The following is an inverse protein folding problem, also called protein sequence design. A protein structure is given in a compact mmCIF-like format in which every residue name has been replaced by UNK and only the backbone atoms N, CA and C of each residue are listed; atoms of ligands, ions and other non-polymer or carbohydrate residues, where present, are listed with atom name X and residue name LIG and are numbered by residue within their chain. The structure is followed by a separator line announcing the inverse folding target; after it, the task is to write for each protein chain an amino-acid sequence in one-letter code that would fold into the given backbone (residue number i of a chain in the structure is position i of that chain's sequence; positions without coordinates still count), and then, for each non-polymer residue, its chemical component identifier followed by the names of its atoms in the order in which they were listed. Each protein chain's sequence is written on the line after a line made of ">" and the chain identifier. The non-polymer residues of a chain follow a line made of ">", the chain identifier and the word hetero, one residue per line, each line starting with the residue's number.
data_IF_364347308739
#
_entry.id   IF_364347308739
#
_cell.length_a   1.000
_cell.length_b   1.000
_cell.length_c   1.000
_cell.angle_alpha   90.00
_cell.angle_beta   90.00
_cell.angle_gamma   90.00
#
_symmetry.space_group_name_H-M   'P 1'
#
loop_
_entity.id
_entity.type
_entity.pdbx_description
1 polymer ?
#
# COMPACT_ATOMS: atom_id res chain seq x y z
N UNK A 1 60.62 92.69 43.16
CA UNK A 1 60.39 92.31 44.64
C UNK A 1 59.72 91.10 44.89
N UNK A 2 60.13 90.38 44.87
CA UNK A 2 60.07 88.60 45.21
C UNK A 2 58.74 88.62 46.04
N UNK A 3 58.32 87.23 45.44
CA UNK A 3 57.33 86.99 46.26
C UNK A 3 57.44 86.68 47.24
N UNK A 4 56.51 86.78 48.65
CA UNK A 4 56.29 86.35 49.57
C UNK A 4 55.95 84.72 49.55
N UNK A 5 56.45 84.25 50.95
CA UNK A 5 56.51 82.55 50.80
C UNK A 5 55.12 82.05 50.85
N UNK A 6 54.23 83.27 51.57
CA UNK A 6 52.39 82.89 51.88
C UNK A 6 52.04 83.15 50.41
N UNK A 7 52.21 83.35 49.15
CA UNK A 7 51.93 83.85 47.83
C UNK A 7 52.11 82.49 46.86
N UNK A 8 53.43 82.40 47.16
CA UNK A 8 54.06 80.77 46.72
C UNK A 8 53.11 79.81 47.48
N UNK A 9 52.95 79.95 48.72
CA UNK A 9 52.28 78.14 49.13
C UNK A 9 50.44 78.47 48.51
N UNK A 10 50.21 79.46 48.30
CA UNK A 10 49.07 80.13 47.89
C UNK A 10 48.46 79.22 46.56
N UNK A 11 49.76 79.46 45.83
CA UNK A 11 49.79 79.35 44.17
C UNK A 11 49.61 78.01 43.74
N UNK A 12 50.95 77.00 44.88
CA UNK A 12 51.30 75.97 45.13
C UNK A 12 49.82 75.02 45.15
N UNK A 13 48.84 75.40 46.25
CA UNK A 13 47.73 74.66 46.56
C UNK A 13 46.37 74.79 45.54
N UNK A 14 46.48 75.92 44.69
CA UNK A 14 45.87 76.61 43.53
C UNK A 14 46.13 75.60 42.38
N UNK A 15 47.59 75.04 42.20
CA UNK A 15 48.22 74.21 41.16
C UNK A 15 47.55 72.21 41.73
N UNK A 16 47.66 72.51 43.26
CA UNK A 16 47.82 70.98 43.56
C UNK A 16 45.94 70.84 43.55
N UNK A 17 45.02 71.82 43.56
CA UNK A 17 43.73 71.35 43.40
C UNK A 17 43.19 71.31 42.08
N UNK A 18 43.69 72.18 40.78
CA UNK A 18 43.63 71.78 39.67
C UNK A 18 44.21 70.50 39.48
N UNK A 19 45.16 70.32 39.68
CA UNK A 19 45.40 68.73 39.31
C UNK A 19 44.84 67.31 39.88
N UNK A 20 44.30 68.02 40.95
CA UNK A 20 42.91 66.94 41.25
C UNK A 20 41.87 66.97 40.84
N UNK A 21 41.24 68.71 40.23
CA UNK A 21 40.10 68.53 39.45
C UNK A 21 40.20 67.89 38.06
N UNK A 22 41.63 67.79 37.27
CA UNK A 22 41.83 67.19 36.29
C UNK A 22 41.66 66.17 36.32
N UNK A 23 42.61 65.84 37.42
CA UNK A 23 42.30 64.04 37.64
C UNK A 23 41.34 63.06 37.87
N UNK A 24 39.83 64.18 38.53
CA UNK A 24 38.71 63.36 38.97
C UNK A 24 37.51 63.58 37.54
N UNK A 25 38.38 64.63 37.02
CA UNK A 25 37.10 64.86 35.49
C UNK A 25 37.38 63.76 34.67
N UNK A 26 38.97 63.25 34.37
CA UNK A 26 39.47 62.08 33.30
C UNK A 26 38.68 61.20 34.36
N UNK A 27 38.84 60.88 35.56
CA UNK A 27 38.72 59.66 36.20
C UNK A 27 37.25 59.21 35.80
N UNK A 28 36.25 60.46 35.54
CA UNK A 28 34.87 60.22 35.59
C UNK A 28 34.11 60.26 34.15
N UNK A 29 35.43 61.38 32.98
CA UNK A 29 35.26 60.51 31.82
C UNK A 29 35.07 59.09 31.25
N UNK A 30 36.63 58.05 32.14
CA UNK A 30 36.91 56.79 31.51
C UNK A 30 35.60 56.31 32.11
N UNK A 31 35.19 56.90 33.40
CA UNK A 31 33.93 55.72 33.86
C UNK A 31 32.96 55.72 32.49
N UNK A 32 32.26 57.38 32.68
CA UNK A 32 31.19 57.25 31.43
C UNK A 32 31.25 56.20 30.46
N UNK A 33 32.90 56.19 29.73
CA UNK A 33 33.00 55.70 28.59
C UNK A 33 32.85 54.44 28.86
N UNK A 34 33.62 53.67 29.92
CA UNK A 34 32.95 51.89 30.11
C UNK A 34 31.98 52.02 30.50
N UNK A 35 31.06 52.61 31.14
CA UNK A 35 29.71 52.01 30.92
C UNK A 35 29.13 52.79 29.33
N UNK A 36 29.47 53.27 28.61
CA UNK A 36 28.60 53.48 27.15
C UNK A 36 29.35 52.28 26.69
N UNK A 37 30.24 51.92 26.56
CA UNK A 37 31.30 50.66 25.89
C UNK A 37 30.50 49.43 26.37
N UNK A 38 30.12 49.38 27.57
CA UNK A 38 29.53 47.93 28.31
C UNK A 38 28.19 48.09 27.70
N UNK A 39 27.34 48.77 27.74
CA UNK A 39 26.07 48.70 27.09
C UNK A 39 25.87 48.50 25.84
N UNK A 40 26.81 49.36 24.81
CA UNK A 40 26.76 48.64 23.78
C UNK A 40 27.21 47.26 23.29
N UNK A 41 28.45 46.58 24.00
CA UNK A 41 28.84 45.58 23.79
C UNK A 41 27.82 44.37 24.49
N UNK A 42 27.31 45.11 25.73
CA UNK A 42 26.28 44.00 25.88
C UNK A 42 24.98 43.78 25.06
N UNK A 43 24.54 44.84 24.50
CA UNK A 43 23.52 44.76 23.46
C UNK A 43 23.86 43.72 22.36
N UNK A 44 25.20 44.32 21.57
CA UNK A 44 25.70 43.65 20.41
C UNK A 44 25.88 41.97 20.97
N UNK A 45 26.37 41.23 22.05
CA UNK A 45 26.25 40.21 22.60
C UNK A 45 24.62 39.35 22.44
N UNK A 46 24.05 40.12 23.20
CA UNK A 46 22.83 39.78 23.23
C UNK A 46 21.42 40.00 21.93
N UNK A 47 21.94 40.69 21.05
CA UNK A 47 21.54 40.96 19.53
C UNK A 47 21.49 39.40 18.89
N UNK A 48 23.37 39.41 19.24
CA UNK A 48 24.14 38.29 18.35
C UNK A 48 23.24 37.29 18.93
N UNK A 49 23.02 36.74 19.87
CA UNK A 49 22.57 35.61 20.64
C UNK A 49 21.19 35.22 20.29
N UNK A 50 20.09 36.48 20.03
CA UNK A 50 18.90 36.54 19.83
C UNK A 50 18.68 35.69 18.36
N UNK A 51 19.40 36.40 16.97
CA UNK A 51 19.22 35.81 16.17
C UNK A 51 19.67 34.36 16.07
N UNK A 52 20.94 33.77 16.48
CA UNK A 52 20.56 32.72 16.85
C UNK A 52 20.01 31.48 17.20
N UNK A 53 19.00 32.27 18.28
CA UNK A 53 17.57 31.68 18.84
C UNK A 53 16.86 32.14 17.76
N UNK A 54 16.23 32.81 16.67
CA UNK A 54 15.21 32.78 15.84
C UNK A 54 15.84 31.99 14.72
N UNK A 55 17.01 31.80 14.59
CA UNK A 55 17.20 30.90 13.03
C UNK A 55 16.79 29.61 13.91
N UNK A 56 17.38 28.94 14.88
CA UNK A 56 17.12 27.65 15.67
C UNK A 56 15.79 27.57 15.70
N UNK A 57 14.79 28.35 16.21
CA UNK A 57 13.75 28.19 16.33
C UNK A 57 12.83 28.14 15.16
N UNK A 58 13.14 28.98 13.96
CA UNK A 58 12.77 28.87 12.87
C UNK A 58 13.25 27.51 12.30
N UNK A 59 14.35 26.75 12.24
CA UNK A 59 14.47 25.47 11.88
C UNK A 59 13.56 24.61 12.13
N UNK A 60 13.41 24.58 13.78
CA UNK A 60 12.52 23.73 14.44
C UNK A 60 10.52 23.90 14.04
N UNK A 61 10.33 25.01 13.99
CA UNK A 61 9.34 25.39 12.92
C UNK A 61 8.95 24.62 11.83
N UNK A 62 10.22 24.90 10.70
CA UNK A 62 10.04 24.45 9.86
C UNK A 62 9.56 22.50 9.86
N UNK A 63 10.31 21.84 10.92
CA UNK A 63 10.40 20.71 10.54
C UNK A 63 9.20 20.09 11.15
N UNK A 64 8.87 20.71 12.10
CA UNK A 64 7.26 20.42 13.27
C UNK A 64 6.26 20.76 12.15
N UNK A 65 6.20 21.39 10.74
CA UNK A 65 5.51 21.88 10.27
C UNK A 65 5.75 20.56 9.00
N UNK A 66 7.00 20.00 8.49
CA UNK A 66 6.90 19.07 7.62
C UNK A 66 6.61 17.95 8.09
N UNK A 67 6.95 17.57 9.39
CA UNK A 67 6.48 16.56 10.38
C UNK A 67 5.29 16.35 10.31
N UNK A 68 4.25 17.17 10.52
CA UNK A 68 2.53 17.60 10.66
C UNK A 68 2.41 17.30 9.24
N UNK A 69 2.79 17.57 8.18
CA UNK A 69 2.32 17.26 6.68
C UNK A 69 2.59 15.76 6.26
N UNK A 70 3.53 15.38 6.78
CA UNK A 70 4.04 13.67 6.58
C UNK A 70 3.21 12.85 7.09
N UNK A 71 2.91 13.41 8.65
CA UNK A 71 2.04 12.28 9.48
C UNK A 71 0.73 12.34 8.73
N UNK A 72 0.20 14.03 8.31
CA UNK A 72 -1.53 13.57 7.98
C UNK A 72 -1.74 12.96 6.38
N UNK A 73 -0.23 12.78 5.56
CA UNK A 73 -0.07 12.22 4.36
C UNK A 73 -0.56 10.81 4.30
N UNK A 74 0.38 10.17 5.49
CA UNK A 74 0.58 8.98 5.84
C UNK A 74 -0.73 8.32 6.64
N UNK A 75 -1.80 9.26 7.65
CA UNK A 75 -2.55 9.10 8.18
C UNK A 75 -4.06 8.89 6.83
N UNK A 76 -3.75 9.31 6.04
CA UNK A 76 -4.76 9.65 4.86
C UNK A 76 -4.56 8.18 3.85
N UNK A 77 -3.07 7.96 3.72
CA UNK A 77 -2.67 6.89 2.93
C UNK A 77 -3.55 5.45 3.37
N UNK A 78 -3.12 5.37 5.15
CA UNK A 78 -3.14 4.51 5.73
C UNK A 78 -4.91 4.21 5.66
N UNK A 79 -5.92 5.16 6.04
CA UNK A 79 -6.93 5.21 5.43
C UNK A 79 -7.39 4.55 4.05
N UNK A 80 -7.37 5.27 3.19
CA UNK A 80 -7.39 5.14 1.62
C UNK A 80 -6.75 3.51 1.95
N UNK A 81 -6.22 2.83 2.18
CA UNK A 81 -5.58 1.20 2.06
C UNK A 81 -6.66 0.37 2.64
N UNK A 82 -6.54 0.85 4.16
CA UNK A 82 -7.95 0.01 5.18
C UNK A 82 -9.16 -0.07 3.74
N UNK A 83 -9.78 1.45 3.42
CA UNK A 83 -11.02 1.18 2.44
C UNK A 83 -10.93 -0.04 1.34
N UNK A 84 -9.81 0.26 0.90
CA UNK A 84 -9.22 -0.67 -0.40
C UNK A 84 -9.17 -2.05 -0.16
N UNK A 85 -8.50 -2.60 0.78
CA UNK A 85 -8.92 -3.70 1.45
C UNK A 85 -10.12 -3.83 1.77
N UNK A 86 -10.85 -3.48 2.60
CA UNK A 86 -12.33 -3.82 2.88
C UNK A 86 -12.91 -4.04 1.45
N UNK A 87 -13.25 -2.96 0.30
CA UNK A 87 -13.57 -3.72 -0.68
C UNK A 87 -12.43 -4.65 -1.44
N UNK A 88 -11.84 -4.76 -1.76
CA UNK A 88 -11.13 -5.96 -1.84
C UNK A 88 -12.06 -7.65 -1.14
N UNK A 89 -11.68 -7.83 0.26
CA UNK A 89 -12.53 -8.27 1.12
C UNK A 89 -13.91 -8.43 0.77
N UNK A 90 -14.77 -7.72 0.26
CA UNK A 90 -15.77 -7.73 -0.16
C UNK A 90 -16.44 -8.51 -1.47
N UNK A 91 -15.36 -7.95 -2.39
CA UNK A 91 -15.49 -8.86 -3.42
C UNK A 91 -15.07 -10.09 -3.76
N UNK A 92 -14.21 -10.84 -2.55
CA UNK A 92 -13.98 -11.96 -2.50
C UNK A 92 -14.94 -12.74 -1.46
N UNK A 93 -15.85 -11.84 -0.24
CA UNK A 93 -16.66 -12.74 0.02
C UNK A 93 -17.58 -13.28 -1.25
N UNK A 94 -18.07 -12.17 -2.03
CA UNK A 94 -18.97 -12.06 -2.85
C UNK A 94 -18.40 -13.55 -3.58
N UNK A 95 -17.54 -13.84 -4.04
CA UNK A 95 -16.76 -14.83 -4.93
C UNK A 95 -16.93 -16.50 -3.83
N UNK A 96 -16.55 -16.27 -2.61
CA UNK A 96 -17.04 -17.08 -1.84
C UNK A 96 -18.55 -17.68 -1.65
N UNK A 97 -19.35 -16.98 -1.32
CA UNK A 97 -20.60 -17.17 -1.47
C UNK A 97 -21.23 -17.93 -3.17
N UNK A 98 -20.68 -17.28 -3.97
CA UNK A 98 -21.12 -18.17 -5.56
C UNK A 98 -20.17 -19.23 -5.16
N UNK A 99 -19.19 -19.62 -4.73
CA UNK A 99 -18.14 -20.94 -4.47
C UNK A 99 -19.25 -21.85 -4.09
N UNK A 100 -19.48 -21.03 -2.63
CA UNK A 100 -20.96 -22.08 -2.01
C UNK A 100 -22.38 -22.57 -2.87
N UNK A 101 -22.63 -21.72 -3.36
CA UNK A 101 -23.40 -22.10 -4.11
C UNK A 101 -23.56 -23.41 -5.34
N UNK A 102 -22.20 -23.31 -5.79
CA UNK A 102 -21.78 -23.68 -6.93
C UNK A 102 -21.64 -25.28 -6.22
N UNK A 103 -21.32 -25.00 -4.75
CA UNK A 103 -21.09 -26.65 -3.85
C UNK A 103 -22.72 -26.86 -3.76
N UNK A 104 -23.92 -26.50 -3.56
CA UNK A 104 -25.13 -26.90 -3.74
C UNK A 104 -25.46 -27.19 -5.37
N UNK A 105 -25.20 -27.01 -6.24
CA UNK A 105 -25.43 -27.27 -7.19
C UNK A 105 -25.03 -29.21 -7.61
N UNK A 106 -23.66 -29.37 -6.88
CA UNK A 106 -23.13 -30.85 -6.82
C UNK A 106 -24.29 -31.87 -6.21
N UNK A 107 -24.99 -31.65 -5.20
CA UNK A 107 -25.87 -32.36 -4.82
C UNK A 107 -27.41 -32.50 -5.56
N UNK A 108 -27.00 -32.17 -6.64
CA UNK A 108 -28.34 -32.10 -7.51
C UNK A 108 -27.80 -33.65 -8.44
N UNK A 109 -27.92 -34.63 -8.16
CA UNK A 109 -26.68 -36.08 -9.50
C UNK A 109 -27.29 -35.50 -10.98
N UNK A 110 -28.99 -35.24 -10.99
CA UNK A 110 -29.28 -34.78 -12.56
C UNK A 110 -28.76 -33.86 -13.08
N UNK A 111 -28.91 -32.75 -12.53
CA UNK A 111 -28.31 -31.80 -13.15
C UNK A 111 -26.75 -31.55 -13.30
N UNK A 112 -26.11 -32.03 -12.19
CA UNK A 112 -24.92 -32.36 -11.95
C UNK A 112 -24.11 -33.72 -13.14
N UNK A 113 -24.94 -34.14 -13.51
CA UNK A 113 -24.56 -35.54 -14.50
C UNK A 113 -24.55 -34.56 -15.96
N UNK A 114 -25.61 -33.57 -16.23
CA UNK A 114 -25.50 -33.05 -17.48
C UNK A 114 -24.51 -32.24 -17.97
N UNK A 115 -24.16 -30.95 -16.31
CA UNK A 115 -22.48 -30.16 -16.71
C UNK A 115 -21.59 -31.09 -16.37
N UNK A 116 -21.46 -32.21 -16.09
CA UNK A 116 -20.10 -32.74 -15.88
C UNK A 116 -20.59 -33.49 -17.13
N UNK A 117 -21.05 -33.76 -18.07
CA UNK A 117 -20.78 -34.50 -19.22
C UNK A 117 -20.35 -33.12 -20.24
N UNK A 118 -21.21 -31.89 -20.22
CA UNK A 118 -20.44 -30.54 -21.00
C UNK A 118 -19.42 -30.16 -21.08
N UNK A 119 -19.02 -30.05 -19.69
CA UNK A 119 -17.41 -29.86 -18.99
C UNK A 119 -16.55 -31.06 -19.79
N UNK A 120 -16.99 -32.27 -19.69
CA UNK A 120 -15.72 -33.11 -20.27
C UNK A 120 -15.66 -33.11 -22.04
N UNK A 121 -16.48 -32.56 -22.65
CA UNK A 121 -17.07 -32.44 -23.98
C UNK A 121 -16.27 -31.22 -24.67
N UNK A 122 -16.86 -30.20 -23.68
CA UNK A 122 -15.77 -28.94 -24.16
C UNK A 122 -13.91 -28.88 -23.94
N UNK A 123 -13.69 -29.66 -22.83
CA UNK A 123 -12.29 -30.13 -22.29
C UNK A 123 -11.95 -31.31 -23.45
N UNK A 124 -12.27 -32.27 -23.74
CA UNK A 124 -12.03 -32.85 -25.22
C UNK A 124 -11.87 -31.44 -26.63
N UNK A 125 -12.68 -31.44 -26.69
CA UNK A 125 -12.64 -30.35 -27.95
C UNK A 125 -11.17 -29.28 -27.66
N UNK A 126 -11.16 -28.80 -26.35
CA UNK A 126 -9.58 -27.97 -26.53
C UNK A 126 -8.51 -29.16 -26.45
N UNK A 127 -8.31 -30.14 -26.04
CA UNK A 127 -7.08 -30.86 -26.03
C UNK A 127 -6.84 -31.53 -27.04
N UNK A 128 -7.99 -32.29 -27.95
CA UNK A 128 -7.51 -32.96 -29.19
C UNK A 128 -6.87 -33.81 -29.15
N UNK A 129 -6.50 -34.62 -28.41
CA UNK A 129 -5.76 -35.74 -28.26
C UNK A 129 -6.51 -36.99 -28.33
N UNK A 130 -5.61 -38.11 -28.64
CA UNK A 130 -6.57 -40.00 -28.93
C UNK A 130 -6.37 -40.50 -27.63
N UNK A 131 -5.57 -40.55 -26.78
CA UNK A 131 -5.50 -41.23 -25.16
C UNK A 131 -5.19 -39.80 -24.36
N UNK A 132 -6.85 -39.79 -23.17
CA UNK A 132 -6.92 -38.73 -22.35
C UNK A 132 -6.86 -39.62 -21.16
N UNK A 133 -6.45 -39.08 -20.11
CA UNK A 133 -6.50 -39.23 -18.68
C UNK A 133 -7.54 -38.09 -17.78
N UNK A 134 -8.60 -39.05 -17.20
CA UNK A 134 -9.51 -37.86 -16.57
C UNK A 134 -9.39 -37.70 -15.17
N UNK A 135 -9.07 -36.47 -14.44
CA UNK A 135 -8.86 -36.55 -12.65
C UNK A 135 -10.17 -36.03 -12.32
N UNK A 136 -10.66 -36.80 -11.53
CA UNK A 136 -12.46 -36.48 -10.73
C UNK A 136 -12.23 -36.39 -9.40
N UNK A 137 -12.85 -36.00 -8.59
CA UNK A 137 -13.19 -36.24 -7.01
C UNK A 137 -13.48 -37.42 -6.88
N UNK A 138 -13.46 -38.47 -5.85
CA UNK A 138 -13.47 -39.81 -5.57
C UNK A 138 -15.35 -40.37 -5.52
N UNK A 139 -16.37 -38.99 -5.15
CA UNK A 139 -17.29 -39.26 -5.20
C UNK A 139 -18.16 -39.23 -6.58
N UNK A 140 -17.04 -38.46 -7.37
CA UNK A 140 -17.56 -38.54 -8.70
C UNK A 140 -17.48 -39.16 -10.04
N UNK A 141 -16.40 -40.50 -9.40
CA UNK A 141 -15.96 -41.65 -10.37
C UNK A 141 -17.35 -42.35 -10.73
N UNK A 142 -18.16 -42.33 -9.76
CA UNK A 142 -19.36 -43.64 -10.36
C UNK A 142 -19.98 -42.68 -11.55
N UNK A 143 -20.90 -41.30 -11.22
CA UNK A 143 -21.35 -40.76 -12.57
C UNK A 143 -20.36 -40.10 -13.59
N UNK A 144 -19.43 -39.75 -13.65
CA UNK A 144 -18.15 -39.75 -14.60
C UNK A 144 -18.21 -41.35 -15.60
N UNK A 145 -17.99 -42.06 -14.98
CA UNK A 145 -18.03 -43.85 -15.43
C UNK A 145 -19.22 -43.93 -16.59
N UNK A 146 -20.38 -43.54 -16.31
CA UNK A 146 -21.43 -43.51 -16.50
C UNK A 146 -21.91 -42.80 -17.47
N UNK A 147 -21.08 -41.56 -18.15
CA UNK A 147 -21.05 -40.75 -19.43
C UNK A 147 -19.99 -40.66 -19.52
N UNK A 148 -19.19 -41.24 -19.83
CA UNK A 148 -17.96 -41.33 -20.34
C UNK A 148 -18.50 -42.02 -21.90
N UNK A 149 -19.12 -43.00 -21.70
CA UNK A 149 -19.14 -43.60 -23.73
C UNK A 149 -20.50 -42.16 -24.09
N UNK A 150 -21.06 -41.61 -23.44
CA UNK A 150 -21.77 -40.69 -24.03
C UNK A 150 -20.69 -39.87 -24.38
N UNK A 151 -19.84 -39.28 -23.47
CA UNK A 151 -19.12 -37.99 -24.38
C UNK A 151 -18.28 -38.38 -25.35
N UNK A 152 -17.21 -39.70 -25.59
CA UNK A 152 -17.17 -40.52 -26.45
C UNK A 152 -17.76 -39.96 -27.71
N UNK A 153 -19.03 -41.22 -27.93
CA UNK A 153 -20.28 -40.27 -29.02
C UNK A 153 -20.23 -39.14 -29.26
N UNK A 154 -20.49 -38.30 -28.84
CA UNK A 154 -20.37 -36.79 -28.88
C UNK A 154 -19.18 -36.42 -29.39
N UNK A 155 -18.07 -36.51 -29.13
CA UNK A 155 -16.47 -36.33 -29.39
C UNK A 155 -16.38 -36.79 -30.83
N UNK A 156 -17.14 -37.73 -31.18
CA UNK A 156 -16.99 -38.58 -32.32
C UNK A 156 -17.85 -38.21 -33.45
N UNK A 157 -19.12 -37.98 -32.91
CA UNK A 157 -19.87 -36.88 -34.20
C UNK A 157 -19.73 -36.03 -34.27
N UNK A 158 -18.62 -34.95 -33.50
CA UNK A 158 -18.63 -33.71 -34.10
C UNK A 158 -17.24 -33.31 -34.94
N UNK A 159 -16.34 -34.47 -34.70
CA UNK A 159 -14.73 -34.15 -34.75
C UNK A 159 -14.21 -35.65 -36.23
N UNK A 160 -15.03 -36.80 -35.76
CA UNK A 160 -15.10 -37.74 -36.45
C UNK A 160 -13.32 -38.68 -35.84
N UNK A 161 -13.15 -38.02 -34.85
CA UNK A 161 -11.72 -39.08 -34.33
C UNK A 161 -11.65 -39.66 -32.93
N UNK A 162 -11.63 -40.64 -32.89
CA UNK A 162 -11.63 -42.11 -31.74
C UNK A 162 -10.73 -41.52 -30.56
N UNK A 163 -11.11 -41.24 -29.28
CA UNK A 163 -10.81 -40.70 -28.40
C UNK A 163 -10.92 -42.08 -27.20
N UNK A 164 -9.83 -42.59 -26.86
CA UNK A 164 -9.66 -43.50 -25.33
C UNK A 164 -9.21 -42.67 -23.76
N UNK A 165 -10.43 -42.38 -23.37
CA UNK A 165 -10.99 -41.88 -21.81
C UNK A 165 -10.71 -42.81 -20.95
N UNK A 166 -10.05 -42.82 -20.12
CA UNK A 166 -9.35 -43.40 -18.72
C UNK A 166 -9.42 -42.20 -17.43
N UNK A 167 -10.31 -43.00 -16.45
CA UNK A 167 -10.32 -42.33 -15.55
C UNK A 167 -8.93 -42.76 -14.73
N UNK A 168 -8.02 -41.29 -13.99
CA UNK A 168 -7.34 -41.95 -12.95
C UNK A 168 -7.54 -42.22 -11.72
N UNK A 169 -7.19 -43.68 -11.13
CA UNK A 169 -7.36 -44.06 -10.05
C UNK A 169 -6.23 -43.74 -8.51
N UNK A 170 -5.37 -43.64 -9.10
CA UNK A 170 -4.43 -43.19 -8.37
C UNK A 170 -4.11 -42.01 -7.61
N UNK A 171 -4.43 -40.58 -8.37
CA UNK A 171 -4.14 -39.28 -8.32
C UNK A 171 -6.05 -38.65 -8.50
N UNK A 172 -7.03 -38.40 -7.47
CA UNK A 172 -7.86 -37.95 -7.33
C UNK A 172 -7.76 -36.61 -7.03
N UNK A 173 -8.90 -35.36 -7.68
CA UNK A 173 -8.89 -33.97 -6.75
C UNK A 173 -8.98 -34.14 -5.86
N UNK A 174 -8.82 -32.90 -4.74
CA UNK A 174 -8.96 -32.68 -3.31
C UNK A 174 -10.41 -32.54 -3.24
N UNK A 175 -10.88 -33.74 -1.93
CA UNK A 175 -12.34 -33.68 -1.30
C UNK A 175 -12.46 -32.60 -1.48
N UNK A 176 -12.32 -31.41 -0.79
CA UNK A 176 -12.41 -30.04 -1.12
C UNK A 176 -13.24 -28.90 -1.98
N UNK A 177 -12.64 -29.79 -3.07
CA UNK A 177 -13.24 -28.73 -4.87
C UNK A 177 -14.19 -29.56 -4.73
N UNK A 178 -15.45 -28.48 -5.00
CA UNK A 178 -16.64 -27.68 -5.34
C UNK A 178 -17.13 -29.23 -6.52
N UNK A 179 -16.14 -29.14 -7.26
CA UNK A 179 -16.36 -30.72 -8.16
C UNK A 179 -15.86 -30.07 -9.68
N UNK A 180 -16.07 -31.00 -10.57
CA UNK A 180 -15.69 -30.83 -12.00
C UNK A 180 -14.48 -32.19 -12.44
N UNK A 181 -13.39 -31.66 -13.49
CA UNK A 181 -12.61 -32.53 -14.04
C UNK A 181 -11.32 -31.73 -13.81
N UNK A 182 -10.65 -32.18 -14.17
CA UNK A 182 -8.90 -31.85 -14.62
C UNK A 182 -8.72 -33.29 -15.80
N UNK A 183 -8.83 -32.82 -17.46
CA UNK A 183 -7.84 -33.30 -18.31
C UNK A 183 -6.53 -33.38 -18.55
N UNK A 184 -5.66 -34.53 -18.64
CA UNK A 184 -4.59 -34.79 -18.71
C UNK A 184 -3.96 -35.80 -20.00
N UNK A 185 -3.06 -35.14 -20.65
CA UNK A 185 -2.64 -35.70 -22.14
C UNK A 185 -0.95 -35.93 -22.03
N UNK A 186 -0.68 -36.69 -23.13
CA UNK A 186 0.66 -36.71 -23.63
C UNK A 186 1.65 -37.14 -22.23
N UNK A 187 1.34 -38.53 -21.48
CA UNK A 187 2.32 -38.64 -20.10
C UNK A 187 2.05 -37.04 -18.96
N UNK A 188 0.58 -36.65 -19.12
CA UNK A 188 0.87 -35.06 -17.81
C UNK A 188 1.32 -34.19 -18.54
N UNK A 189 2.27 -34.09 -19.71
CA UNK A 189 2.22 -33.01 -20.27
C UNK A 189 1.56 -31.80 -20.48
N UNK A 190 0.35 -32.38 -21.01
CA UNK A 190 -1.06 -31.54 -21.33
C UNK A 190 -2.01 -31.04 -20.43
N UNK A 191 -1.85 -30.09 -19.54
CA UNK A 191 -3.34 -30.38 -18.15
C UNK A 191 -4.50 -29.27 -18.54
N UNK A 192 -5.24 -29.61 -18.63
CA UNK A 192 -6.78 -28.60 -18.93
C UNK A 192 -7.68 -29.13 -17.53
N UNK A 193 -7.35 -27.87 -16.49
CA UNK A 193 -8.33 -27.52 -15.46
C UNK A 193 -9.66 -27.27 -16.31
N UNK A 194 -10.70 -27.88 -15.83
CA UNK A 194 -12.56 -27.42 -16.03
C UNK A 194 -12.95 -27.94 -15.02
N UNK A 195 -12.43 -27.40 -13.58
CA UNK A 195 -13.11 -27.55 -12.44
C UNK A 195 -13.91 -26.45 -12.62
N UNK A 196 -15.02 -26.46 -11.54
CA UNK A 196 -15.87 -25.73 -10.79
C UNK A 196 -15.10 -24.43 -10.99
N UNK A 197 -14.64 -24.35 -9.38
CA UNK A 197 -13.29 -23.36 -9.30
C UNK A 197 -12.80 -22.59 -10.32
N UNK A 198 -12.07 -23.06 -11.19
CA UNK A 198 -10.86 -22.54 -11.63
C UNK A 198 -11.97 -21.72 -13.31
N UNK A 199 -13.44 -21.86 -13.23
CA UNK A 199 -13.97 -21.94 -14.32
C UNK A 199 -14.60 -20.17 -13.90
N UNK A 200 -14.92 -20.22 -12.36
CA UNK A 200 -15.40 -19.24 -11.31
C UNK A 200 -14.20 -18.22 -11.64
N UNK A 201 -13.46 -18.50 -11.09
CA UNK A 201 -12.12 -17.31 -11.07
C UNK A 201 -11.95 -17.17 -12.36
N UNK A 202 -11.96 -17.89 -13.46
CA UNK A 202 -11.70 -17.14 -14.89
C UNK A 202 -12.73 -16.57 -15.40
N UNK A 203 -14.22 -16.44 -14.71
CA UNK A 203 -15.03 -15.75 -14.85
C UNK A 203 -14.84 -14.13 -14.44
N UNK A 204 -14.70 -14.48 -13.23
CA UNK A 204 -14.35 -13.45 -12.14
C UNK A 204 -13.68 -12.45 -12.47
N UNK A 205 -12.60 -12.90 -12.85
CA UNK A 205 -11.26 -11.71 -13.46
C UNK A 205 -12.10 -10.84 -14.56
N UNK A 206 -12.90 -11.54 -15.65
CA UNK A 206 -13.00 -11.41 -16.55
C UNK A 206 -14.04 -9.99 -16.22
N UNK A 207 -14.98 -10.46 -15.51
CA UNK A 207 -16.41 -9.52 -14.59
C UNK A 207 -15.64 -9.18 -13.64
N UNK A 208 -14.46 -8.60 -12.86
CA UNK A 208 -14.60 -7.74 -11.85
C UNK A 208 -14.79 -6.43 -11.96
N UNK A 209 -14.60 -5.85 -13.16
CA UNK A 209 -14.87 -4.23 -13.58
C UNK A 209 -16.46 -4.22 -13.24
N UNK A 210 -17.01 -5.05 -14.04
CA UNK A 210 -18.39 -4.63 -13.99
C UNK A 210 -19.51 -5.54 -12.58
N UNK A 211 -19.01 -6.29 -11.88
CA UNK A 211 -18.81 -6.69 -10.40
C UNK A 211 -18.50 -5.91 -9.18
N UNK A 212 -17.75 -4.60 -9.68
CA UNK A 212 -17.44 -3.68 -8.75
C UNK A 212 -18.71 -2.70 -9.24
N UNK A 213 -18.78 -2.39 -10.38
CA UNK A 213 -19.49 -1.40 -10.89
C UNK A 213 -20.84 -1.97 -10.15
N UNK A 214 -21.18 -3.03 -10.01
CA UNK A 214 -22.32 -3.18 -9.67
C UNK A 214 -22.61 -3.13 -7.94
N UNK A 215 -21.76 -3.24 -7.19
CA UNK A 215 -21.80 -3.35 -5.80
C UNK A 215 -21.21 -1.98 -5.42
N UNK A 216 -20.40 -1.31 -5.87
CA UNK A 216 -19.80 -0.17 -5.54
C UNK A 216 -20.03 1.15 -6.80
N UNK A 217 -20.65 1.08 -7.02
CA UNK A 217 -21.48 2.01 -8.12
C UNK A 217 -20.65 2.56 -9.37
N UNK A 218 -20.90 2.93 -10.66
CA UNK A 218 -20.10 3.64 -11.50
C UNK A 218 -19.77 4.77 -11.14
N UNK A 219 -18.01 4.84 -11.49
CA UNK A 219 -17.30 6.07 -11.53
C UNK A 219 -18.10 6.96 -12.02
N UNK A 220 -18.07 8.19 -11.39
CA UNK A 220 -18.79 9.29 -12.22
C UNK A 220 -17.96 10.63 -12.53
N UNK A 221 -16.60 10.17 -12.72
CA UNK A 221 -15.62 11.07 -13.43
C UNK A 221 -15.80 10.25 -14.90
N UNK A 222 -16.02 9.09 -15.15
CA UNK A 222 -15.59 8.11 -16.37
C UNK A 222 -17.13 8.95 -17.35
N UNK A 223 -16.16 9.75 -18.40
CA UNK A 223 -17.10 10.20 -19.44
C UNK A 223 -17.40 9.05 -20.60
N UNK A 224 -16.14 8.19 -20.70
CA UNK A 224 -16.14 7.69 -22.40
C UNK A 224 -16.17 6.19 -21.97
N UNK A 225 -16.96 5.25 -22.36
CA UNK A 225 -16.95 3.81 -22.64
C UNK A 225 -15.91 2.82 -23.62
N UNK A 226 -15.53 3.32 -24.38
CA UNK A 226 -14.95 3.77 -25.88
C UNK A 226 -13.12 2.87 -25.35
#
# INVERSE_FOLDING_TARGET
>A
MALSDADVQKQIKHMMAFIEQEANEKAEEIDAKAEEEFNIEKGRLVQQQRLKIMEYYEKKEKQVELQKKIQSSNMLNQARLKVLKVREDHVRNVLEDARHLLGEITKDVNRYKQVLQTLIVQALFQLMEPVITIKVRQQDEAIVSGILASCAAQYKEKIGKDVQLKIDKDNYLPANTCGGIELQAQRDRIKISNTLESRLDLIAQQLLPEIRCALFGRNPNRKFAD
#
